data_IF_262132193818
#
_entry.id   IF_262132193818
#
_cell.length_a   1.000
_cell.length_b   1.000
_cell.length_c   1.000
_cell.angle_alpha   90.00
_cell.angle_beta   90.00
_cell.angle_gamma   90.00
#
_symmetry.space_group_name_H-M   'P 1'
#
loop_
_entity.id
_entity.type
_entity.pdbx_description
1 polymer ?
#
# COMPACT_ATOMS: atom_id res chain seq x y z
N UNK A 1 47.79 -1.49 -57.37
CA UNK A 1 48.15 -0.74 -56.10
C UNK A 1 46.79 -0.22 -55.43
N UNK A 2 46.33 -1.04 -54.94
CA UNK A 2 45.08 -1.65 -54.01
C UNK A 2 45.20 -0.58 -52.68
N UNK A 3 44.43 0.28 -52.36
CA UNK A 3 44.27 1.05 -51.27
C UNK A 3 42.70 0.10 -50.53
N UNK A 4 43.55 -0.87 -49.06
CA UNK A 4 43.12 -1.01 -48.41
C UNK A 4 42.42 0.26 -47.60
N UNK A 5 41.27 0.71 -47.45
CA UNK A 5 40.11 1.45 -46.24
C UNK A 5 39.77 0.55 -45.16
N UNK A 6 40.78 0.26 -44.16
CA UNK A 6 40.20 -0.39 -43.35
C UNK A 6 38.76 0.63 -42.15
N UNK A 7 37.91 0.21 -42.10
CA UNK A 7 36.97 0.89 -42.25
C UNK A 7 36.66 0.21 -40.57
N UNK A 8 37.27 0.83 -39.63
CA UNK A 8 37.37 0.33 -38.26
C UNK A 8 35.26 0.93 -38.18
N UNK A 9 34.82 -0.22 -37.63
CA UNK A 9 33.56 -0.14 -37.32
C UNK A 9 34.02 0.39 -35.70
N UNK A 10 34.20 1.64 -35.26
CA UNK A 10 33.52 1.93 -33.72
C UNK A 10 32.00 1.64 -33.48
N UNK A 11 31.64 0.85 -32.90
CA UNK A 11 30.76 0.68 -32.37
C UNK A 11 30.98 1.56 -31.00
N UNK A 12 30.42 2.74 -30.95
CA UNK A 12 29.94 3.14 -29.78
C UNK A 12 28.82 2.94 -29.20
N UNK A 13 29.12 1.52 -28.76
CA UNK A 13 27.75 1.54 -27.79
C UNK A 13 27.40 2.89 -26.46
N UNK A 14 26.75 3.30 -27.66
CA UNK A 14 25.36 4.28 -27.09
C UNK A 14 24.80 3.58 -25.66
N UNK A 15 25.47 3.47 -24.66
CA UNK A 15 24.21 3.15 -23.21
C UNK A 15 22.85 4.14 -23.71
N UNK A 16 21.76 3.85 -23.85
CA UNK A 16 20.97 3.82 -23.90
C UNK A 16 20.69 4.97 -22.56
N UNK A 17 20.25 5.97 -22.26
CA UNK A 17 20.28 6.31 -21.23
C UNK A 17 18.99 5.74 -20.95
N UNK A 18 18.67 5.15 -19.72
CA UNK A 18 17.54 4.23 -19.00
C UNK A 18 16.77 5.35 -18.47
N UNK A 19 15.48 5.18 -18.59
CA UNK A 19 14.57 6.51 -18.02
C UNK A 19 14.19 5.71 -16.30
N UNK A 20 13.94 6.32 -15.63
CA UNK A 20 13.43 5.84 -14.59
C UNK A 20 12.64 4.41 -13.96
N UNK A 21 11.55 4.83 -15.01
CA UNK A 21 10.68 3.82 -15.18
C UNK A 21 11.56 2.23 -15.46
N UNK A 22 12.47 2.25 -16.01
CA UNK A 22 13.11 1.12 -16.73
C UNK A 22 14.26 0.88 -15.56
N UNK A 23 14.59 1.92 -14.53
CA UNK A 23 15.20 1.51 -13.15
C UNK A 23 14.63 0.65 -12.31
N UNK A 24 13.20 1.32 -12.62
CA UNK A 24 11.87 0.47 -11.34
C UNK A 24 12.12 -0.67 -11.99
N UNK A 25 11.88 -0.92 -12.75
CA UNK A 25 11.41 -2.53 -13.38
C UNK A 25 12.33 -3.43 -13.53
N UNK A 26 13.37 -3.06 -13.42
CA UNK A 26 15.02 -3.50 -13.18
C UNK A 26 15.28 -4.12 -11.56
N UNK A 27 14.66 -3.26 -11.14
CA UNK A 27 14.98 -3.40 -9.39
C UNK A 27 14.00 -4.14 -8.96
N UNK A 28 12.64 -4.16 -9.42
CA UNK A 28 11.69 -5.17 -8.95
C UNK A 28 12.17 -6.54 -9.59
N UNK A 29 12.57 -6.75 -10.91
CA UNK A 29 12.70 -8.14 -11.23
C UNK A 29 13.61 -8.80 -10.76
N UNK A 30 14.69 -7.94 -10.31
CA UNK A 30 15.64 -8.70 -9.11
C UNK A 30 15.27 -8.87 -7.85
N UNK A 31 14.45 -7.87 -6.99
CA UNK A 31 14.35 -8.26 -5.90
C UNK A 31 13.00 -8.68 -5.84
N UNK A 32 11.74 -8.61 -6.19
CA UNK A 32 10.62 -8.95 -6.02
C UNK A 32 10.48 -10.59 -6.50
N UNK A 33 11.25 -11.33 -7.62
CA UNK A 33 11.48 -12.08 -7.92
C UNK A 33 11.92 -13.44 -6.93
N UNK A 34 13.00 -12.82 -6.25
CA UNK A 34 13.28 -13.52 -5.09
C UNK A 34 12.39 -13.67 -4.25
N UNK A 35 11.42 -12.82 -3.70
CA UNK A 35 10.55 -12.34 -2.58
C UNK A 35 9.02 -13.05 -2.80
N UNK A 36 8.68 -13.43 -4.02
CA UNK A 36 7.37 -14.09 -4.56
C UNK A 36 7.49 -14.61 -5.65
N UNK A 37 8.99 -15.32 -6.12
CA UNK A 37 9.21 -16.56 -6.51
C UNK A 37 9.06 -16.12 -7.87
N UNK A 38 9.95 -16.61 -9.00
CA UNK A 38 9.86 -15.76 -10.29
C UNK A 38 8.37 -16.07 -11.31
N UNK A 39 7.75 -16.90 -11.08
CA UNK A 39 6.24 -17.82 -11.17
C UNK A 39 5.31 -16.53 -11.17
N UNK A 40 5.11 -16.37 -9.56
CA UNK A 40 3.70 -15.38 -9.39
C UNK A 40 4.49 -13.66 -9.42
N UNK A 41 5.82 -13.53 -9.35
CA UNK A 41 6.13 -12.08 -9.86
C UNK A 41 6.20 -11.88 -11.54
N UNK A 42 6.27 -13.05 -12.66
CA UNK A 42 5.95 -13.21 -13.97
C UNK A 42 4.38 -12.22 -14.02
N UNK A 43 3.55 -12.83 -13.13
CA UNK A 43 2.10 -12.41 -12.69
C UNK A 43 2.00 -11.36 -12.68
N UNK A 44 2.07 -11.01 -11.46
CA UNK A 44 2.16 -9.67 -11.08
C UNK A 44 2.46 -8.72 -11.87
N UNK A 45 4.18 -8.20 -11.95
CA UNK A 45 4.66 -7.44 -13.49
C UNK A 45 3.94 -7.55 -14.47
N UNK A 46 3.21 -8.76 -14.80
CA UNK A 46 2.22 -8.15 -16.04
C UNK A 46 0.92 -7.21 -15.66
N UNK A 47 0.31 -7.55 -14.81
CA UNK A 47 -0.49 -6.92 -13.97
C UNK A 47 -0.40 -5.23 -13.55
N UNK A 48 1.01 -5.09 -13.23
CA UNK A 48 1.48 -3.82 -12.64
C UNK A 48 1.78 -2.78 -13.91
N UNK A 49 1.98 -3.59 -15.02
CA UNK A 49 1.95 -2.83 -16.41
C UNK A 49 1.10 -2.95 -17.17
N UNK A 50 -0.33 -3.21 -17.19
CA UNK A 50 -1.31 -3.06 -17.62
C UNK A 50 -2.47 -2.45 -16.71
N UNK A 51 -3.38 -1.80 -17.54
CA UNK A 51 -4.54 -0.77 -16.56
C UNK A 51 -4.84 -1.06 -15.97
N UNK A 52 -5.03 -0.39 -14.62
CA UNK A 52 -5.22 -0.84 -13.45
C UNK A 52 -7.44 -0.41 -13.66
N UNK A 53 -7.83 -1.35 -12.59
CA UNK A 53 -9.14 -1.18 -12.40
C UNK A 53 -9.54 -0.23 -11.37
N UNK A 54 -10.72 0.31 -11.68
CA UNK A 54 -11.05 1.02 -10.50
C UNK A 54 -12.29 1.49 -9.96
N UNK A 55 -12.70 1.77 -8.86
CA UNK A 55 -13.97 1.38 -8.21
C UNK A 55 -14.26 2.82 -7.98
N UNK A 56 -15.70 3.34 -8.50
CA UNK A 56 -16.86 4.70 -8.42
C UNK A 56 -17.09 3.98 -6.60
N UNK A 57 -16.65 5.73 -5.58
CA UNK A 57 -17.38 5.57 -4.46
C UNK A 57 -18.48 7.14 -5.15
N UNK A 58 -19.50 6.44 -4.57
CA UNK A 58 -20.81 7.15 -4.75
C UNK A 58 -20.61 8.61 -3.84
N UNK A 59 -21.03 9.40 -4.36
CA UNK A 59 -21.05 10.92 -3.67
C UNK A 59 -22.78 11.05 -2.72
N UNK A 60 -22.47 11.22 -1.70
CA UNK A 60 -23.75 11.27 -0.97
C UNK A 60 -24.35 12.59 -0.97
N UNK A 61 -23.33 13.58 -1.32
CA UNK A 61 -23.90 14.87 -0.96
C UNK A 61 -24.19 14.96 -2.55
N UNK A 62 -24.59 14.47 -3.90
CA UNK A 62 -24.77 14.82 -4.87
C UNK A 62 -26.24 13.75 -4.83
N UNK A 63 -27.22 13.57 -6.34
CA UNK A 63 -27.87 12.51 -6.44
C UNK A 63 -27.38 11.40 -6.23
N UNK A 64 -27.41 10.49 -5.23
CA UNK A 64 -27.01 9.28 -5.28
C UNK A 64 -27.37 8.62 -5.23
N UNK A 65 -28.62 8.38 -5.45
CA UNK A 65 -29.99 7.11 -5.79
C UNK A 65 -29.88 7.17 -7.26
N UNK A 66 -29.82 8.89 -8.22
CA UNK A 66 -30.15 8.09 -9.49
C UNK A 66 -28.66 7.70 -9.60
N UNK A 67 -27.09 8.12 -9.26
CA UNK A 67 -26.00 7.86 -9.40
C UNK A 67 -25.84 6.22 -9.13
N UNK A 68 -26.51 5.92 -8.56
CA UNK A 68 -26.19 4.10 -8.41
C UNK A 68 -27.42 3.71 -8.97
N UNK A 69 -28.55 3.65 -9.34
CA UNK A 69 -29.48 3.16 -10.81
C UNK A 69 -28.64 3.67 -12.09
N UNK A 70 -27.94 4.58 -12.40
CA UNK A 70 -27.20 4.69 -13.08
C UNK A 70 -25.73 3.33 -13.45
N UNK A 71 -25.35 3.70 -12.69
CA UNK A 71 -23.86 2.72 -12.33
C UNK A 71 -24.64 0.78 -12.73
N UNK A 72 -25.56 0.44 -11.97
CA UNK A 72 -26.32 -0.49 -11.86
C UNK A 72 -27.00 -1.23 -13.26
N UNK A 73 -27.57 0.12 -13.79
CA UNK A 73 -28.16 -0.45 -15.11
C UNK A 73 -27.50 -0.36 -16.38
N UNK A 74 -25.98 -0.28 -15.95
CA UNK A 74 -24.82 -0.28 -16.68
C UNK A 74 -23.90 -0.97 -16.62
N UNK A 75 -24.59 -2.51 -15.72
CA UNK A 75 -23.77 -3.18 -15.10
C UNK A 75 -22.94 -3.36 -14.29
N UNK A 76 -22.43 -2.31 -13.22
CA UNK A 76 -21.43 -2.13 -12.51
C UNK A 76 -22.01 -2.63 -11.25
N UNK A 77 -21.46 -3.40 -10.30
CA UNK A 77 -21.50 -4.10 -9.07
C UNK A 77 -21.58 -3.91 -7.83
N UNK A 78 -22.32 -3.29 -6.90
CA UNK A 78 -22.06 -3.11 -5.69
C UNK A 78 -20.84 -3.72 -4.98
N UNK A 79 -19.65 -2.81 -4.37
CA UNK A 79 -18.97 -4.32 -3.69
C UNK A 79 -19.24 -4.24 -2.44
N UNK A 80 -20.36 -3.62 -1.38
CA UNK A 80 -20.71 -3.66 -0.17
C UNK A 80 -21.83 -5.21 -0.32
N UNK A 81 -22.36 -5.09 -1.19
CA UNK A 81 -23.80 -6.07 -1.84
C UNK A 81 -22.85 -7.61 -2.15
N UNK A 82 -21.61 -7.65 -2.27
CA UNK A 82 -21.44 -8.52 -2.69
C UNK A 82 -20.69 -9.22 -1.11
N UNK A 83 -19.96 -8.19 -0.68
CA UNK A 83 -19.17 -8.48 0.68
C UNK A 83 -20.27 -9.38 1.52
N UNK A 84 -21.76 -8.22 1.75
CA UNK A 84 -22.96 -9.06 2.37
C UNK A 84 -23.06 -10.62 2.03
N UNK A 85 -23.16 -10.77 0.74
CA UNK A 85 -23.69 -11.87 -0.16
C UNK A 85 -22.84 -12.77 0.33
N UNK A 86 -21.06 -12.75 0.22
CA UNK A 86 -20.17 -13.41 0.51
C UNK A 86 -20.02 -14.02 2.12
N UNK A 87 -20.35 -13.08 2.74
CA UNK A 87 -20.16 -13.61 4.56
C UNK A 87 -21.88 -14.19 4.62
N UNK A 88 -23.04 -13.86 4.08
CA UNK A 88 -24.16 -14.96 4.23
C UNK A 88 -23.71 -16.63 3.65
N UNK A 89 -22.41 -16.72 2.68
CA UNK A 89 -22.46 -18.06 2.22
C UNK A 89 -21.55 -18.45 2.94
N UNK A 90 -20.51 -17.73 3.23
CA UNK A 90 -19.66 -18.47 4.47
C UNK A 90 -20.24 -18.44 5.62
N UNK A 91 -21.28 -18.29 6.23
CA UNK A 91 -21.92 -18.61 7.56
C UNK A 91 -22.94 -19.63 7.11
N UNK A 92 -22.98 -20.27 5.64
CA UNK A 92 -23.89 -21.22 5.46
C UNK A 92 -23.09 -22.68 5.29
N UNK A 93 -21.67 -22.53 5.12
CA UNK A 93 -21.27 -23.29 4.75
C UNK A 93 -20.73 -24.26 6.09
N UNK A 94 -20.91 -25.00 6.15
CA UNK A 94 -20.44 -26.34 7.68
C UNK A 94 -19.23 -25.93 7.52
N UNK A 95 -18.46 -25.72 8.77
CA UNK A 95 -17.50 -26.28 9.48
C UNK A 95 -16.43 -27.42 9.11
N UNK A 96 -16.43 -27.54 7.66
CA UNK A 96 -15.42 -28.30 7.47
C UNK A 96 -14.56 -27.90 7.23
N UNK A 97 -14.07 -26.65 8.10
CA UNK A 97 -12.52 -26.85 7.86
C UNK A 97 -11.83 -27.76 8.71
N UNK A 98 -10.66 -28.73 8.29
CA UNK A 98 -9.94 -29.08 8.87
C UNK A 98 -9.30 -28.42 10.08
N UNK A 99 -9.22 -28.24 11.39
CA UNK A 99 -8.33 -27.96 12.23
C UNK A 99 -6.86 -27.28 11.83
N UNK A 100 -6.61 -26.13 11.40
CA UNK A 100 -5.41 -25.87 10.66
C UNK A 100 -4.10 -26.28 11.95
N UNK A 101 -3.88 -27.42 11.13
CA UNK A 101 -2.69 -27.76 11.68
C UNK A 101 -1.20 -26.91 12.67
N UNK A 102 -1.65 -26.95 13.79
CA UNK A 102 -0.77 -25.78 14.50
C UNK A 102 0.68 -24.76 13.64
N UNK A 103 -0.14 -23.58 13.24
CA UNK A 103 1.21 -22.75 12.81
C UNK A 103 2.31 -23.16 13.35
N UNK A 104 3.03 -23.22 14.12
CA UNK A 104 4.08 -23.35 14.79
C UNK A 104 5.02 -24.42 14.66
N UNK A 105 4.53 -25.99 14.08
CA UNK A 105 5.14 -27.06 13.76
C UNK A 105 5.58 -27.19 11.99
N UNK A 106 4.47 -26.87 11.58
CA UNK A 106 4.63 -26.78 10.00
C UNK A 106 5.90 -25.43 9.46
N UNK A 107 5.97 -24.38 9.85
CA UNK A 107 6.62 -22.95 10.17
C UNK A 107 8.15 -23.42 10.50
N UNK A 108 8.60 -24.08 11.24
CA UNK A 108 10.05 -24.52 11.70
C UNK A 108 11.01 -25.37 10.27
N UNK A 109 9.72 -26.14 9.89
CA UNK A 109 9.78 -27.42 8.62
C UNK A 109 10.22 -26.50 7.25
N UNK A 110 9.85 -25.70 7.19
CA UNK A 110 9.58 -25.16 5.97
C UNK A 110 10.36 -24.05 5.72
N UNK A 111 10.55 -23.37 6.51
CA UNK A 111 11.37 -22.03 7.15
C UNK A 111 12.99 -22.49 6.80
N UNK A 112 13.50 -23.48 7.89
CA UNK A 112 14.59 -23.88 7.78
C UNK A 112 15.46 -24.50 6.46
N UNK A 113 14.42 -25.24 6.03
CA UNK A 113 14.76 -25.59 4.31
C UNK A 113 14.84 -24.92 3.67
N UNK A 114 14.14 -23.74 3.38
CA UNK A 114 13.92 -22.71 2.58
C UNK A 114 15.09 -21.43 2.60
N UNK A 115 15.62 -21.09 4.02
CA UNK A 115 16.47 -21.14 4.17
C UNK A 115 18.02 -21.02 4.19
N UNK A 116 18.08 -22.71 4.00
CA UNK A 116 19.15 -23.14 4.04
C UNK A 116 19.47 -23.33 1.99
N UNK A 117 18.38 -23.40 1.67
CA UNK A 117 18.31 -23.45 0.27
C UNK A 117 18.86 -22.17 -0.41
N UNK A 118 18.82 -21.08 0.47
CA UNK A 118 19.04 -19.41 -0.15
C UNK A 118 20.55 -19.15 0.25
N UNK A 119 20.73 -19.98 0.97
CA UNK A 119 22.37 -19.57 2.36
C UNK A 119 23.01 -20.19 1.19
N UNK A 120 22.59 -21.51 0.36
CA UNK A 120 23.12 -22.57 -0.85
C UNK A 120 23.69 -22.15 -1.97
N UNK A 121 22.38 -21.47 -2.50
CA UNK A 121 21.73 -20.36 -3.10
C UNK A 121 23.07 -19.44 -3.42
N UNK A 122 23.08 -18.64 -2.21
CA UNK A 122 24.05 -17.61 -2.23
C UNK A 122 25.39 -17.51 -2.19
N UNK A 123 25.76 -18.52 -1.24
CA UNK A 123 27.62 -19.12 -1.51
C UNK A 123 27.53 -19.44 -2.42
N UNK A 124 26.97 -20.35 -3.42
CA UNK A 124 27.30 -20.93 -4.81
C UNK A 124 27.52 -19.76 -5.34
N UNK A 125 26.54 -18.18 -5.84
CA UNK A 125 26.74 -17.54 -6.50
C UNK A 125 28.08 -16.70 -5.95
N UNK A 126 28.42 -17.16 -4.54
CA UNK A 126 29.87 -15.51 -4.39
C UNK A 126 31.18 -16.69 -4.98
N UNK A 127 30.73 -18.00 -5.02
CA UNK A 127 31.74 -18.67 -5.64
C UNK A 127 32.38 -18.47 -7.30
N UNK A 128 31.62 -18.27 -8.32
CA UNK A 128 30.95 -18.06 -9.55
C UNK A 128 31.51 -16.99 -10.00
N UNK A 129 32.88 -16.63 -10.14
CA UNK A 129 33.64 -15.14 -10.40
C UNK A 129 32.62 -14.23 -11.40
N UNK A 130 31.84 -15.24 -12.39
CA UNK A 130 31.40 -14.40 -13.90
C UNK A 130 30.40 -13.41 -13.92
N UNK A 131 29.85 -13.83 -12.55
CA UNK A 131 28.68 -13.21 -12.27
C UNK A 131 28.95 -11.55 -11.54
N UNK A 132 30.02 -11.64 -10.35
CA UNK A 132 30.38 -11.10 -9.87
C UNK A 132 30.74 -9.49 -10.35
N UNK A 133 31.80 -9.42 -11.37
CA UNK A 133 32.13 -8.27 -12.39
C UNK A 133 30.69 -7.38 -12.64
N UNK A 134 29.40 -7.90 -12.98
CA UNK A 134 28.52 -6.92 -13.08
C UNK A 134 27.97 -5.91 -12.26
N UNK A 135 27.60 -7.17 -11.32
CA UNK A 135 27.16 -6.74 -10.24
C UNK A 135 27.81 -5.81 -9.42
N UNK A 136 29.15 -5.72 -8.69
CA UNK A 136 30.08 -4.96 -8.71
C UNK A 136 30.65 -3.88 -9.46
N UNK A 137 30.30 -3.89 -10.26
CA UNK A 137 30.34 -2.56 -11.33
C UNK A 137 28.94 -1.58 -10.91
N UNK A 138 28.14 -2.11 -10.69
CA UNK A 138 26.70 -1.57 -10.08
C UNK A 138 26.76 -0.83 -8.60
N UNK A 139 27.65 -1.86 -8.08
CA UNK A 139 27.53 -1.76 -6.94
C UNK A 139 29.06 -0.31 -6.31
N UNK A 140 29.74 -0.73 -7.73
CA UNK A 140 30.68 0.51 -7.68
C UNK A 140 30.65 2.06 -7.99
N UNK A 141 29.47 1.53 -8.85
CA UNK A 141 28.67 3.68 -9.55
C UNK A 141 28.44 3.89 -7.72
N UNK A 142 27.57 3.09 -7.39
CA UNK A 142 26.82 3.73 -5.86
C UNK A 142 28.07 4.14 -4.62
N UNK A 143 29.16 3.33 -4.73
CA UNK A 143 30.15 3.69 -3.99
C UNK A 143 31.13 5.31 -4.36
N UNK A 144 31.06 5.40 -5.50
CA UNK A 144 31.35 6.81 -6.29
C UNK A 144 30.71 8.24 -5.46
N UNK A 145 29.59 7.56 -4.85
CA UNK A 145 28.60 8.52 -4.63
C UNK A 145 28.08 8.47 -3.46
N UNK A 146 29.46 8.25 -2.59
CA UNK A 146 29.18 8.18 -0.81
C UNK A 146 28.26 6.97 -0.05
N UNK A 147 28.26 6.21 -0.53
CA UNK A 147 27.10 5.07 -0.54
C UNK A 147 27.97 3.83 0.42
N UNK A 148 29.23 4.24 1.29
CA UNK A 148 30.01 3.46 1.73
C UNK A 148 29.34 2.72 2.69
N UNK A 149 28.18 3.07 3.42
CA UNK A 149 27.30 2.24 4.04
C UNK A 149 26.05 1.07 3.05
N UNK A 150 25.85 1.37 2.18
CA UNK A 150 25.07 0.87 1.71
C UNK A 150 24.63 -0.71 2.10
N UNK A 151 23.51 -0.67 3.06
CA UNK A 151 22.65 -2.48 2.78
C UNK A 151 21.86 -2.80 1.44
N UNK A 152 22.36 -3.75 1.05
CA UNK A 152 21.02 -4.16 0.19
C UNK A 152 19.91 -4.50 0.62
N UNK A 153 18.87 -3.74 -0.17
CA UNK A 153 17.24 -4.14 0.55
C UNK A 153 17.59 -5.99 0.70
N UNK A 154 17.97 -6.05 0.16
CA UNK A 154 17.95 -8.15 0.44
C UNK A 154 18.21 -8.30 1.65
N UNK A 155 19.35 -7.46 2.21
CA UNK A 155 20.11 -7.80 3.64
C UNK A 155 19.11 -7.33 4.73
N UNK A 156 18.29 -6.57 4.42
CA UNK A 156 17.61 -5.89 5.49
C UNK A 156 15.99 -6.20 5.26
N UNK A 157 15.86 -7.64 4.36
CA UNK A 157 14.85 -7.81 4.54
C UNK A 157 15.12 -9.73 5.63
N UNK A 158 16.02 -10.37 5.40
CA UNK A 158 16.54 -10.70 6.39
C UNK A 158 16.83 -10.69 7.87
N UNK A 159 17.11 -9.12 8.10
CA UNK A 159 16.64 -8.75 9.50
C UNK A 159 15.15 -8.85 10.16
N UNK A 160 13.98 -8.73 9.37
CA UNK A 160 12.96 -9.11 9.61
C UNK A 160 12.18 -10.67 10.03
N UNK A 161 13.18 -11.21 9.45
CA UNK A 161 12.29 -12.79 9.41
C UNK A 161 13.39 -13.16 10.78
N UNK A 162 14.15 -12.36 11.89
CA UNK A 162 14.42 -13.28 12.87
C UNK A 162 13.45 -13.13 13.99
N UNK A 163 13.72 -14.00 15.21
CA UNK A 163 12.34 -13.61 16.10
C UNK A 163 12.49 -12.40 16.83
N UNK A 164 11.41 -11.44 17.21
CA UNK A 164 11.16 -10.44 17.90
C UNK A 164 11.78 -10.19 18.90
N UNK A 165 12.63 -9.58 19.38
CA UNK A 165 13.40 -9.19 20.39
C UNK A 165 12.39 -8.50 21.06
N UNK A 166 10.78 -8.46 21.33
CA UNK A 166 10.35 -7.65 21.75
C UNK A 166 8.97 -8.17 22.06
N UNK A 167 8.09 -8.40 22.63
CA UNK A 167 6.97 -9.11 22.55
C UNK A 167 5.79 -7.81 21.80
N UNK A 168 5.23 -9.00 21.18
CA UNK A 168 4.39 -8.78 19.55
C UNK A 168 2.99 -9.58 20.00
N UNK A 169 1.78 -8.63 20.17
CA UNK A 169 0.69 -9.19 20.22
C UNK A 169 -0.05 -9.15 19.25
N UNK A 170 -0.66 -10.58 18.58
CA UNK A 170 -1.55 -10.76 17.51
C UNK A 170 -2.69 -10.85 18.16
N UNK A 171 -4.06 -10.72 17.59
CA UNK A 171 -4.96 -11.31 18.09
C UNK A 171 -6.03 -10.70 16.40
N UNK A 172 -6.89 -11.94 16.64
CA UNK A 172 -7.92 -11.80 15.73
C UNK A 172 -8.73 -10.68 15.42
N UNK A 173 -9.25 -10.15 14.27
CA UNK A 173 -10.31 -8.77 14.18
C UNK A 173 -11.63 -9.28 14.38
N UNK A 174 -12.51 -7.98 14.45
CA UNK A 174 -13.86 -8.63 14.18
C UNK A 174 -14.52 -8.22 12.99
N UNK A 175 -15.15 -8.79 12.53
CA UNK A 175 -16.20 -8.75 11.19
C UNK A 175 -15.93 -7.05 10.36
N UNK A 176 -15.77 -6.98 9.70
CA UNK A 176 -15.78 -5.83 8.60
C UNK A 176 -17.00 -5.59 8.86
N UNK A 177 -17.66 -4.34 9.62
CA UNK A 177 -18.74 -3.60 9.21
C UNK A 177 -18.86 -2.64 7.97
N UNK A 178 -19.43 -3.13 6.86
CA UNK A 178 -19.35 -2.29 5.98
C UNK A 178 -20.35 -1.14 5.91
N UNK A 179 -19.80 0.30 5.68
CA UNK A 179 -20.81 1.35 6.36
C UNK A 179 -22.06 1.58 5.84
N UNK A 180 -22.98 1.49 5.64
CA UNK A 180 -24.23 1.73 5.26
C UNK A 180 -24.26 2.57 4.30
N UNK A 181 -23.86 3.88 4.44
CA UNK A 181 -23.65 5.45 3.44
C UNK A 181 -22.89 5.14 2.47
N UNK A 182 -21.83 4.11 2.93
CA UNK A 182 -20.96 4.42 1.65
C UNK A 182 -21.01 3.11 0.76
N UNK A 183 -21.40 3.79 -0.71
CA UNK A 183 -21.54 2.95 -1.76
C UNK A 183 -20.67 3.34 -2.87
N UNK A 184 -20.05 2.05 -3.15
CA UNK A 184 -19.08 1.66 -3.71
C UNK A 184 -19.64 0.85 -4.97
N UNK A 185 -18.97 1.09 -6.31
CA UNK A 185 -19.63 0.25 -7.23
C UNK A 185 -18.05 0.15 -8.57
N UNK A 186 -18.26 -1.35 -8.74
CA UNK A 186 -16.70 -1.85 -10.14
C UNK A 186 -17.64 -2.69 -11.10
N UNK A 187 -16.94 -2.56 -12.13
CA UNK A 187 -17.26 -3.31 -13.15
C UNK A 187 -16.52 -4.71 -13.25
N UNK A 188 -17.28 -5.63 -13.88
CA UNK A 188 -16.47 -6.70 -14.13
C UNK A 188 -15.06 -6.92 -14.88
N UNK A 189 -15.37 -6.12 -15.90
CA UNK A 189 -14.19 -6.17 -16.74
C UNK A 189 -13.94 -4.71 -16.59
N UNK A 190 -12.13 -4.01 -17.34
CA UNK A 190 -11.68 -3.11 -17.20
C UNK A 190 -12.48 -1.65 -17.62
N UNK A 191 -13.87 -1.30 -17.28
CA UNK A 191 -14.99 -1.05 -18.07
C UNK A 191 -14.95 0.63 -17.60
N UNK A 192 -14.20 1.43 -16.91
CA UNK A 192 -13.65 2.73 -15.98
C UNK A 192 -12.79 3.07 -16.91
N UNK A 193 -12.90 3.70 -18.19
CA UNK A 193 -11.83 4.26 -19.48
C UNK A 193 -11.84 5.82 -18.71
N UNK A 194 -10.79 6.19 -18.70
CA UNK A 194 -10.72 7.32 -18.20
C UNK A 194 -11.52 8.71 -18.55
N UNK A 195 -12.75 8.43 -17.99
CA UNK A 195 -13.56 9.70 -18.12
C UNK A 195 -13.09 10.71 -18.15
N UNK A 196 -12.17 11.52 -18.29
CA UNK A 196 -12.32 13.12 -17.62
C UNK A 196 -13.00 14.12 -18.27
N UNK A 197 -14.12 13.29 -18.33
CA UNK A 197 -15.44 13.65 -18.95
C UNK A 197 -16.83 13.73 -18.02
N UNK A 198 -16.69 13.61 -16.84
CA UNK A 198 -17.13 13.57 -15.59
C UNK A 198 -17.80 14.66 -15.35
N UNK A 199 -18.04 15.51 -16.73
CA UNK A 199 -18.79 17.05 -16.60
C UNK A 199 -20.32 16.79 -17.09
N UNK A 200 -21.09 15.99 -16.26
CA UNK A 200 -22.43 15.80 -16.21
C UNK A 200 -22.72 16.89 -14.72
N UNK A 201 -22.61 18.43 -15.09
CA UNK A 201 -23.18 19.28 -14.27
C UNK A 201 -24.51 19.35 -13.96
N UNK A 202 -24.57 18.55 -13.48
CA UNK A 202 -26.15 18.74 -12.98
C UNK A 202 -26.69 19.61 -12.24
N UNK A 203 -27.91 20.47 -11.69
CA UNK A 203 -27.58 21.39 -10.73
C UNK A 203 -26.80 22.08 -9.55
N UNK A 204 -26.53 21.10 -8.95
CA UNK A 204 -25.27 21.19 -8.20
C UNK A 204 -23.86 21.03 -8.53
N UNK A 205 -23.21 21.95 -8.27
CA UNK A 205 -22.05 21.75 -8.78
C UNK A 205 -20.88 20.94 -8.78
N UNK A 206 -21.60 20.00 -7.60
CA UNK A 206 -20.51 18.66 -6.72
C UNK A 206 -20.46 17.59 -7.71
N UNK A 207 -19.30 16.69 -8.25
CA UNK A 207 -18.96 15.52 -8.59
C UNK A 207 -19.72 14.36 -8.71
N UNK A 208 -20.37 13.44 -9.23
CA UNK A 208 -20.96 12.75 -8.85
C UNK A 208 -20.66 11.24 -7.85
N UNK A 209 -19.55 10.65 -8.58
CA UNK A 209 -18.19 9.70 -7.73
C UNK A 209 -17.04 10.20 -8.15
N UNK A 210 -16.19 9.51 -7.00
CA UNK A 210 -15.08 10.01 -7.67
C UNK A 210 -14.45 7.87 -7.91
N UNK A 211 -13.23 7.91 -8.26
CA UNK A 211 -12.69 7.07 -8.95
C UNK A 211 -11.53 6.62 -8.38
N UNK A 212 -11.21 5.71 -7.72
CA UNK A 212 -9.92 5.11 -7.38
C UNK A 212 -9.55 3.73 -7.71
N UNK A 213 -8.19 3.24 -6.68
CA UNK A 213 -8.02 1.84 -7.12
C UNK A 213 -9.04 1.33 -5.83
N UNK A 214 -9.55 0.04 -6.49
CA UNK A 214 -10.77 -0.21 -5.36
C UNK A 214 -9.69 -0.66 -3.90
N UNK A 215 -8.59 -1.31 -4.04
CA UNK A 215 -7.61 -1.46 -2.69
C UNK A 215 -7.51 -0.46 -1.92
N UNK A 216 -7.54 0.82 -2.15
CA UNK A 216 -7.64 1.88 -1.33
C UNK A 216 -8.61 1.67 -0.60
N UNK A 217 -9.85 0.88 -0.67
CA UNK A 217 -10.49 0.58 0.43
C UNK A 217 -10.34 0.00 1.21
N UNK A 218 -9.40 -0.87 1.86
CA UNK A 218 -9.10 -1.00 2.35
C UNK A 218 -8.48 -1.00 4.37
N UNK A 219 -7.76 0.11 3.75
CA UNK A 219 -7.23 0.82 4.99
C UNK A 219 -7.99 1.69 5.90
N UNK A 220 -8.84 1.76 4.47
CA UNK A 220 -10.34 2.79 5.50
C UNK A 220 -11.23 1.66 6.02
N UNK A 221 -11.82 1.09 5.60
CA UNK A 221 -12.84 -0.51 6.09
C UNK A 221 -12.07 -0.98 7.35
N UNK A 222 -10.53 -0.98 7.58
CA UNK A 222 -9.72 -1.45 8.45
C UNK A 222 -9.62 -0.48 9.47
N UNK A 223 -10.12 0.81 9.56
CA UNK A 223 -10.26 1.61 10.50
C UNK A 223 -11.32 1.56 11.78
N UNK A 224 -12.28 0.79 11.39
CA UNK A 224 -13.55 0.32 11.99
C UNK A 224 -13.90 1.83 12.41
N UNK A 225 -14.53 2.73 10.91
CA UNK A 225 -15.26 3.78 11.66
C UNK A 225 -16.11 3.86 12.52
N UNK A 226 -16.65 4.68 13.44
CA UNK A 226 -17.94 4.62 13.81
C UNK A 226 -18.14 5.92 14.35
N UNK A 227 -19.80 5.97 14.06
CA UNK A 227 -19.94 7.62 14.43
C UNK A 227 -19.90 8.55 15.18
N UNK A 228 -19.24 9.80 15.15
CA UNK A 228 -18.59 10.37 15.91
C UNK A 228 -17.20 10.57 16.46
N UNK A 229 -16.42 9.70 15.43
CA UNK A 229 -15.02 9.26 14.98
C UNK A 229 -14.39 10.62 15.15
N UNK A 230 -13.20 10.80 15.61
CA UNK A 230 -11.97 12.25 15.18
C UNK A 230 -11.32 11.46 14.39
N UNK A 231 -10.85 11.98 13.59
CA UNK A 231 -9.58 10.86 12.29
C UNK A 231 -8.68 11.55 11.94
N UNK A 232 -7.19 11.33 11.67
CA UNK A 232 -6.34 11.83 11.52
C UNK A 232 -5.96 11.06 10.11
N UNK A 233 -6.04 11.89 9.32
CA UNK A 233 -4.82 11.12 8.15
C UNK A 233 -3.69 11.82 7.93
N UNK A 234 -2.61 11.09 8.32
CA UNK A 234 -1.52 11.81 8.40
C UNK A 234 -0.82 12.08 7.37
N UNK A 235 -0.73 11.21 5.92
CA UNK A 235 -0.65 11.88 4.87
C UNK A 235 -1.42 11.65 3.29
N UNK A 236 -2.47 12.57 4.00
CA UNK A 236 -3.34 12.63 3.55
C UNK A 236 -4.02 12.85 1.63
N UNK A 237 -3.00 13.56 1.25
CA UNK A 237 -2.90 14.00 0.16
C UNK A 237 -2.42 12.82 -1.19
N UNK A 238 -3.16 12.90 -2.48
CA UNK A 238 -4.03 13.85 -2.92
C UNK A 238 -5.31 13.81 -2.28
N UNK A 239 -6.12 13.11 -1.25
CA UNK A 239 -7.80 13.22 -0.35
C UNK A 239 -8.15 11.94 -1.15
N UNK A 240 -7.89 10.67 -1.68
CA UNK A 240 -8.41 9.72 -2.03
C UNK A 240 -9.50 8.93 -0.86
N UNK A 241 -8.08 8.66 0.16
CA UNK A 241 -8.63 7.84 1.30
C UNK A 241 -9.28 8.67 2.43
N UNK A 242 -9.43 9.96 2.14
CA UNK A 242 -10.08 11.25 3.31
C UNK A 242 -11.07 10.94 2.23
N UNK A 243 -11.72 10.91 1.49
CA UNK A 243 -12.97 11.09 0.66
C UNK A 243 -13.74 9.97 0.80
N UNK A 244 -12.86 8.75 1.15
CA UNK A 244 -14.17 7.37 1.35
C UNK A 244 -14.45 7.70 3.02
N UNK A 245 -13.50 7.98 3.75
CA UNK A 245 -13.74 8.20 5.30
C UNK A 245 -14.91 9.42 5.33
N UNK A 246 -14.87 10.35 4.39
CA UNK A 246 -16.46 11.28 4.67
C UNK A 246 -17.48 10.95 3.93
N UNK A 247 -17.08 9.87 2.89
CA UNK A 247 -18.62 9.24 2.31
C UNK A 247 -19.68 8.23 3.13
N UNK A 248 -18.28 7.68 4.40
CA UNK A 248 -19.27 7.18 5.12
C UNK A 248 -20.35 7.88 5.95
N UNK A 249 -20.08 9.29 6.40
CA UNK A 249 -21.28 9.97 7.20
C UNK A 249 -20.46 10.06 8.66
N UNK A 250 -19.58 8.96 8.86
CA UNK A 250 -19.58 9.05 10.54
C UNK A 250 -18.73 9.81 10.89
N UNK A 251 -17.35 10.47 10.34
CA UNK A 251 -16.76 11.30 11.43
C UNK A 251 -17.04 12.72 11.62
N UNK A 252 -16.98 12.87 13.22
CA UNK A 252 -17.19 13.96 13.95
C UNK A 252 -16.11 15.35 12.94
N UNK A 253 -15.12 15.13 13.12
CA UNK A 253 -13.80 16.05 12.66
C UNK A 253 -12.70 14.83 11.78
N UNK A 254 -12.35 15.49 10.98
CA UNK A 254 -10.93 15.06 10.07
C UNK A 254 -10.02 15.95 9.99
N UNK A 255 -8.73 15.29 10.17
CA UNK A 255 -7.65 16.15 9.85
C UNK A 255 -7.02 15.57 8.66
N UNK A 256 -6.84 16.49 7.55
CA UNK A 256 -5.94 16.17 6.32
C UNK A 256 -4.46 16.36 6.83
N UNK A 257 -3.72 16.18 6.97
CA UNK A 257 -2.31 16.40 6.63
C UNK A 257 -1.22 15.89 5.36
N UNK A 258 -0.34 16.84 4.93
CA UNK A 258 0.61 16.36 4.19
C UNK A 258 1.37 17.52 4.20
N UNK A 259 2.78 17.42 3.69
CA UNK A 259 3.76 18.26 4.22
C UNK A 259 4.05 19.02 2.69
N UNK A 260 3.65 18.05 1.53
CA UNK A 260 3.81 18.76 0.05
C UNK A 260 2.08 19.79 -0.05
N UNK A 261 2.71 21.22 -0.14
CA UNK A 261 1.91 22.24 -0.57
C UNK A 261 1.10 22.03 -1.99
N UNK A 262 2.16 21.46 -3.38
CA UNK A 262 1.62 21.25 -4.03
C UNK A 262 -0.42 19.96 -4.00
N UNK A 263 0.72 18.91 -3.31
CA UNK A 263 -0.35 17.71 -2.95
C UNK A 263 -1.67 18.11 -2.40
N UNK A 264 -1.43 19.01 -1.36
CA UNK A 264 -2.99 20.16 -0.67
C UNK A 264 -3.47 20.59 -1.51
N UNK A 265 -2.74 21.29 -2.34
CA UNK A 265 -3.73 21.93 -3.22
C UNK A 265 -4.66 21.21 -4.16
N UNK A 266 -4.21 19.80 -4.65
CA UNK A 266 -5.08 19.11 -5.32
C UNK A 266 -5.93 18.41 -4.21
N UNK A 267 -5.89 18.02 -2.80
CA UNK A 267 -6.47 17.67 -1.96
C UNK A 267 -7.87 18.66 -1.39
N UNK A 268 -7.62 19.80 -1.59
CA UNK A 268 -8.53 20.54 -1.60
C UNK A 268 -9.47 20.81 -2.15
N UNK A 269 -8.96 20.83 -3.77
CA UNK A 269 -10.00 20.69 -5.04
C UNK A 269 -10.69 19.77 -4.85
N UNK A 270 -9.98 18.77 -4.73
CA UNK A 270 -11.49 17.47 -4.20
C UNK A 270 -11.83 17.46 -3.30
N UNK A 271 -11.50 17.93 -1.95
CA UNK A 271 -13.15 18.91 -1.29
C UNK A 271 -13.90 19.44 -1.52
N UNK A 272 -13.52 20.54 -2.45
CA UNK A 272 -14.41 21.16 -2.83
C UNK A 272 -15.39 20.75 -4.06
N UNK A 273 -14.62 19.67 -4.68
CA UNK A 273 -15.82 19.02 -5.95
C UNK A 273 -16.17 18.27 -5.61
N UNK A 274 -16.63 18.02 -4.25
CA UNK A 274 -16.98 16.39 -3.68
C UNK A 274 -18.30 16.99 -2.49
N UNK A 275 -17.88 18.09 -1.68
CA UNK A 275 -18.77 18.19 -0.40
C UNK A 275 -18.89 19.93 -0.73
N UNK A 276 -20.26 20.16 -0.11
CA UNK A 276 -20.30 21.64 0.45
C UNK A 276 -20.50 21.61 1.95
N UNK A 277 -20.17 22.94 2.37
CA UNK A 277 -20.33 23.28 4.20
C UNK A 277 -19.10 22.37 4.71
N UNK A 278 -18.17 21.66 4.39
CA UNK A 278 -17.39 20.34 5.27
C UNK A 278 -16.42 21.78 6.42
N UNK A 279 -16.46 22.77 6.12
CA UNK A 279 -15.39 23.69 6.87
C UNK A 279 -14.98 23.21 8.49
N UNK A 280 -16.43 23.38 8.90
CA UNK A 280 -16.62 22.78 10.05
C UNK A 280 -16.00 21.57 10.86
N UNK A 281 -16.27 20.33 9.50
CA UNK A 281 -15.70 18.95 10.13
C UNK A 281 -14.30 18.74 9.48
N UNK A 282 -13.54 19.73 8.71
CA UNK A 282 -12.15 18.84 8.03
C UNK A 282 -11.06 20.12 8.36
N UNK A 283 -10.16 19.69 8.49
CA UNK A 283 -9.12 20.55 8.83
C UNK A 283 -8.18 20.06 8.04
N UNK A 284 -7.40 21.11 7.02
CA UNK A 284 -6.34 20.67 6.45
C UNK A 284 -5.00 21.34 6.62
N UNK A 285 -4.49 20.50 7.49
CA UNK A 285 -2.40 20.96 7.59
C UNK A 285 -1.38 20.64 6.94
N UNK A 286 -0.54 21.95 7.16
CA UNK A 286 0.44 21.48 6.40
C UNK A 286 2.00 20.91 7.16
N UNK A 287 1.89 19.99 8.07
CA UNK A 287 3.03 19.65 8.78
C UNK A 287 3.84 18.05 8.50
N UNK A 288 4.88 18.30 8.87
CA UNK A 288 5.96 16.91 8.58
C UNK A 288 5.19 16.20 9.64
N UNK A 289 4.42 15.41 9.36
CA UNK A 289 3.64 14.12 9.95
C UNK A 289 4.42 13.46 10.92
N UNK A 290 5.70 13.33 11.02
CA UNK A 290 6.93 12.48 11.97
C UNK A 290 7.04 13.74 13.20
N UNK A 291 6.34 14.73 13.02
CA UNK A 291 6.40 16.14 14.12
C UNK A 291 5.31 16.19 14.22
N UNK A 292 4.03 16.12 13.59
CA UNK A 292 2.65 16.31 14.23
C UNK A 292 2.18 16.13 15.49
N UNK A 293 1.85 17.31 16.09
CA UNK A 293 1.19 17.46 17.72
C UNK A 293 -0.27 17.65 17.63
N UNK A 294 -0.53 16.98 18.58
CA UNK A 294 -1.87 17.59 18.67
C UNK A 294 -2.40 17.50 20.43
N UNK A 295 -3.41 17.87 21.25
CA UNK A 295 -3.99 17.79 22.56
C UNK A 295 -3.87 15.82 22.56
N UNK A 296 -3.15 15.50 23.71
CA UNK A 296 -3.58 14.17 24.30
C UNK A 296 -4.87 13.51 24.14
N UNK A 297 -4.92 12.61 23.27
CA UNK A 297 -6.03 11.83 23.60
C UNK A 297 -7.31 12.31 22.33
N UNK A 298 -6.22 13.32 21.57
CA UNK A 298 -7.74 14.09 20.04
C UNK A 298 -8.15 12.79 19.71
N UNK A 299 -7.50 11.90 19.11
CA UNK A 299 -7.60 11.50 17.81
C UNK A 299 -8.00 9.66 18.12
N UNK A 300 -9.14 8.93 17.79
CA UNK A 300 -9.12 7.51 17.80
C UNK A 300 -9.28 7.22 17.01
N UNK A 301 -8.78 7.64 15.53
CA UNK A 301 -8.63 7.06 14.55
C UNK A 301 -7.22 7.82 13.57
N UNK A 302 -6.54 6.79 13.27
CA UNK A 302 -5.49 7.72 12.81
C UNK A 302 -5.07 6.36 11.18
N UNK A 303 -4.77 7.45 10.01
CA UNK A 303 -4.32 6.46 8.83
C UNK A 303 -3.01 7.21 8.50
N UNK A 304 -2.11 6.23 8.30
CA UNK A 304 -0.81 6.41 8.03
C UNK A 304 -0.82 5.90 6.75
N UNK A 305 -1.11 6.54 5.59
CA UNK A 305 -0.71 6.28 4.44
C UNK A 305 0.32 6.97 3.90
N UNK A 306 1.55 6.42 3.92
CA UNK A 306 2.72 6.70 3.75
C UNK A 306 3.12 7.16 2.42
N UNK A 307 4.29 7.69 1.89
CA UNK A 307 4.99 7.53 0.97
C UNK A 307 5.97 6.22 0.60
N UNK A 308 5.78 6.01 -0.22
CA UNK A 308 6.16 4.99 -0.46
C UNK A 308 6.85 4.72 -2.10
N UNK A 309 7.22 4.03 -2.75
CA UNK A 309 7.99 3.46 -3.90
C UNK A 309 6.45 3.35 -4.71
N UNK A 310 5.54 3.65 -4.80
CA UNK A 310 4.25 3.29 -5.76
C UNK A 310 4.44 2.62 -6.93
N UNK A 311 4.80 1.42 -6.31
CA UNK A 311 5.53 0.32 -7.39
C UNK A 311 4.27 0.42 -8.93
N UNK A 312 3.23 0.95 -8.90
CA UNK A 312 2.37 0.87 -10.25
C UNK A 312 2.67 2.18 -10.96
N UNK A 313 2.93 3.13 -10.63
CA UNK A 313 3.01 4.48 -11.04
C UNK A 313 4.60 4.59 -11.40
N UNK A 314 5.96 4.22 -10.46
CA UNK A 314 6.61 3.79 -10.90
C UNK A 314 7.53 3.08 -12.22
N UNK A 315 7.09 2.04 -12.39
CA UNK A 315 6.78 1.09 -13.93
C UNK A 315 5.91 1.45 -15.49
N UNK A 316 5.32 3.00 -14.81
CA UNK A 316 4.36 3.63 -16.03
C UNK A 316 4.98 5.05 -16.33
N UNK A 317 5.44 5.86 -15.43
CA UNK A 317 5.31 6.92 -15.29
C UNK A 317 6.86 7.50 -14.83
N UNK A 318 8.11 8.22 -16.34
CA UNK A 318 9.09 8.75 -15.63
C UNK A 318 9.15 10.11 -14.54
N UNK A 319 7.97 11.26 -14.59
CA UNK A 319 7.82 12.23 -14.30
C UNK A 319 7.78 12.11 -12.84
N UNK A 320 8.57 12.57 -11.66
CA UNK A 320 8.21 12.26 -9.97
C UNK A 320 9.07 11.12 -9.65
N UNK A 321 9.70 10.36 -10.81
CA UNK A 321 9.79 9.19 -10.05
C UNK A 321 10.86 8.92 -9.08
N UNK A 322 10.16 7.94 -7.79
CA UNK A 322 11.75 8.21 -6.77
C UNK A 322 12.89 7.06 -7.36
N UNK A 323 13.10 6.33 -8.65
CA UNK A 323 13.67 5.46 -9.23
C UNK A 323 14.61 6.45 -9.70
N UNK A 324 14.44 7.79 -10.13
CA UNK A 324 15.32 8.62 -10.89
C UNK A 324 16.69 8.42 -10.33
N UNK A 325 17.92 8.56 -10.84
CA UNK A 325 19.42 8.40 -10.16
C UNK A 325 19.58 9.56 -9.24
N UNK A 326 18.79 10.86 -8.79
CA UNK A 326 18.94 11.96 -8.21
C UNK A 326 18.33 11.42 -6.93
N UNK A 327 17.16 11.10 -6.92
CA UNK A 327 16.29 10.28 -5.36
C UNK A 327 16.85 9.01 -5.18
N UNK A 328 18.29 8.46 -5.16
CA UNK A 328 18.48 6.90 -4.63
C UNK A 328 18.41 7.24 -3.12
N UNK A 329 19.01 8.26 -2.68
CA UNK A 329 19.27 9.03 -1.49
C UNK A 329 17.84 8.66 -0.49
N UNK A 330 16.54 9.39 -1.10
CA UNK A 330 15.70 9.49 -0.56
C UNK A 330 14.71 8.16 -0.93
N UNK A 331 14.94 7.13 -1.45
CA UNK A 331 14.45 6.23 -1.88
C UNK A 331 15.26 5.18 -0.51
N UNK A 332 16.28 5.56 -0.16
CA UNK A 332 16.82 4.42 0.85
C UNK A 332 16.35 4.61 1.91
N UNK A 333 16.14 5.93 2.54
CA UNK A 333 15.75 6.20 3.54
C UNK A 333 14.33 6.44 3.83
N UNK A 334 13.85 5.82 2.80
CA UNK A 334 11.94 5.64 2.77
C UNK A 334 12.08 5.13 4.08
N UNK A 335 12.34 3.66 3.90
CA UNK A 335 11.40 2.98 5.23
C UNK A 335 11.79 3.74 6.77
N UNK A 336 12.69 4.65 6.80
CA UNK A 336 12.90 5.15 8.24
C UNK A 336 11.85 6.15 8.28
N UNK A 337 11.83 6.76 7.55
CA UNK A 337 10.55 7.92 7.37
C UNK A 337 9.81 7.17 7.56
N UNK A 338 9.48 6.20 7.08
CA UNK A 338 7.68 6.10 7.11
C UNK A 338 7.64 5.14 8.33
N UNK A 339 8.65 4.92 9.26
CA UNK A 339 8.67 4.35 10.69
C UNK A 339 8.60 5.55 11.23
N UNK A 340 9.39 6.45 11.35
CA UNK A 340 9.24 7.91 12.34
C UNK A 340 7.36 8.32 11.87
N UNK A 341 6.65 8.37 11.05
CA UNK A 341 5.67 8.97 10.39
C UNK A 341 4.63 7.60 11.80
N UNK A 342 4.79 6.54 11.63
CA UNK A 342 3.96 5.30 12.04
C UNK A 342 4.41 5.35 13.30
N UNK A 343 5.46 5.68 14.36
CA UNK A 343 6.25 6.42 15.60
C UNK A 343 4.88 6.98 16.13
N UNK A 344 5.32 8.00 15.20
CA UNK A 344 4.40 9.40 15.83
C UNK A 344 3.26 9.19 15.76
N UNK A 345 1.87 8.60 14.72
CA UNK A 345 0.50 8.57 14.86
C UNK A 345 0.78 7.48 16.03
N UNK A 346 1.40 6.34 16.28
CA UNK A 346 1.04 5.30 17.11
C UNK A 346 1.38 6.13 19.20
N UNK A 347 1.74 7.87 18.86
CA UNK A 347 2.19 7.98 20.01
C UNK A 347 0.72 9.11 20.13
N UNK A 348 0.50 9.39 19.30
CA UNK A 348 -1.11 10.19 19.27
C UNK A 348 -2.22 9.64 19.05
N UNK A 349 -2.61 8.56 19.23
CA UNK A 349 -3.87 7.91 18.88
C UNK A 349 -4.37 7.65 20.61
N UNK A 350 -5.37 7.98 20.70
CA UNK A 350 -6.20 7.51 21.93
C UNK A 350 -5.84 5.78 22.88
N UNK A 351 -5.67 6.22 23.63
CA UNK A 351 -6.58 4.48 24.79
C UNK A 351 -7.82 3.61 23.93
N UNK A 352 -7.52 2.99 23.28
CA UNK A 352 -8.71 1.72 22.63
C UNK A 352 -8.74 2.51 21.42
N UNK A 353 -8.06 3.68 20.34
CA UNK A 353 -7.76 3.60 19.32
C UNK A 353 -7.76 3.17 18.27
N UNK A 354 -7.52 3.53 17.02
CA UNK A 354 -6.86 2.15 15.83
C UNK A 354 -5.86 3.44 15.04
N UNK A 355 -4.57 2.69 15.30
CA UNK A 355 -4.02 3.25 13.49
C UNK A 355 -4.02 1.89 12.60
N UNK A 356 -3.99 2.41 11.51
CA UNK A 356 -4.27 1.87 10.46
C UNK A 356 -2.46 2.47 9.39
N UNK A 357 -1.73 1.98 9.26
CA UNK A 357 -0.50 1.81 8.37
C UNK A 357 -0.88 1.35 7.48
N UNK A 358 -0.39 1.97 6.20
CA UNK A 358 -0.69 1.08 4.04
C UNK A 358 0.27 2.19 3.65
N UNK A 359 0.46 1.29 2.21
CA UNK A 359 1.49 1.84 1.31
C UNK A 359 0.84 1.18 -0.02
N UNK A 360 1.50 1.11 -1.43
CA UNK A 360 0.99 1.11 -2.50
C UNK A 360 2.02 0.32 -3.56
N UNK A 361 3.00 -0.35 -2.49
CA UNK A 361 4.07 -0.81 -2.76
C UNK A 361 4.19 -2.59 -2.88
N UNK A 362 4.78 -3.57 -3.42
CA UNK A 362 4.89 -4.29 -2.50
C UNK A 362 5.95 -5.02 -1.83
N UNK A 363 6.77 -4.08 -1.60
CA UNK A 363 8.13 -4.13 -0.78
C UNK A 363 7.86 -4.44 0.88
N UNK A 364 8.38 -5.47 1.27
CA UNK A 364 8.37 -6.16 2.31
C UNK A 364 8.53 -5.47 3.38
N UNK A 365 9.95 -4.40 3.09
CA UNK A 365 10.59 -3.68 4.05
C UNK A 365 9.84 -2.64 4.31
N UNK A 366 9.12 -1.70 3.24
CA UNK A 366 8.14 -0.43 3.51
C UNK A 366 6.94 -1.07 3.84
N UNK A 367 6.69 -2.76 4.12
CA UNK A 367 5.49 -2.99 4.51
C UNK A 367 5.55 -3.88 5.81
N UNK A 368 6.08 -4.49 6.59
CA UNK A 368 6.13 -5.39 7.45
C UNK A 368 7.20 -5.30 8.16
N UNK A 369 8.37 -4.43 7.45
CA UNK A 369 9.19 -4.07 8.21
C UNK A 369 9.16 -2.68 8.69
N UNK A 370 8.43 -1.81 8.37
CA UNK A 370 8.50 -0.64 9.24
C UNK A 370 7.36 -0.51 9.97
N UNK A 371 6.01 -1.65 10.24
CA UNK A 371 5.31 -1.82 11.41
C UNK A 371 6.48 -2.43 12.75
N UNK A 372 7.57 -3.45 12.00
CA UNK A 372 8.44 -3.93 12.88
C UNK A 372 9.28 -3.03 13.50
N UNK A 373 9.93 -2.33 12.98
CA UNK A 373 10.77 -1.32 13.22
C UNK A 373 9.80 0.09 14.19
N UNK A 374 8.66 0.61 14.03
CA UNK A 374 7.81 1.05 14.26
C UNK A 374 7.55 0.54 15.80
N UNK A 375 7.17 -0.86 15.93
CA UNK A 375 6.62 -1.17 17.49
C UNK A 375 8.00 -1.35 18.00
N UNK A 376 8.96 -2.10 17.35
CA UNK A 376 10.40 -2.01 18.41
C UNK A 376 10.86 -0.47 19.45
N UNK A 377 10.40 0.39 18.24
CA UNK A 377 11.21 2.20 18.95
C UNK A 377 9.58 2.47 19.92
N UNK A 378 8.98 2.30 19.64
CA UNK A 378 7.55 2.23 20.22
C UNK A 378 7.86 1.32 21.70
N UNK A 379 8.19 0.81 21.35
CA UNK A 379 8.55 -0.90 23.17
C UNK A 379 9.97 0.13 23.55
N UNK A 380 11.15 0.24 22.99
CA UNK A 380 12.24 0.77 23.07
C UNK A 380 11.79 2.20 24.41
N UNK A 381 11.51 3.33 23.56
CA UNK A 381 11.03 4.42 23.66
C UNK A 381 9.86 5.23 24.99
N UNK A 382 9.11 4.32 24.89
CA UNK A 382 7.46 4.31 25.98
C UNK A 382 7.20 2.93 26.44
N UNK A 383 6.24 3.32 27.39
CA UNK A 383 5.63 2.76 27.97
C UNK A 383 3.59 2.06 26.75
N UNK A 384 3.74 2.97 25.80
CA UNK A 384 2.31 2.55 25.49
C UNK A 384 2.77 0.93 24.54
N UNK A 385 1.57 0.03 24.65
CA UNK A 385 0.81 -0.74 24.20
C UNK A 385 -0.20 -1.09 22.72
N UNK A 386 0.72 -2.15 21.91
CA UNK A 386 0.04 -1.91 21.04
C UNK A 386 -0.51 -3.56 20.84
N UNK A 387 -1.58 -3.84 20.27
CA UNK A 387 -2.06 -4.89 19.64
C UNK A 387 -2.39 -4.93 18.35
N UNK A 388 -1.14 -5.79 17.60
CA UNK A 388 -1.61 -6.19 15.60
C UNK A 388 -3.48 -6.44 15.45
N UNK A 389 -3.86 -6.46 15.05
CA UNK A 389 -5.40 -7.20 14.55
C UNK A 389 -5.06 -8.04 13.31
N UNK A 390 -4.99 -9.60 13.02
CA UNK A 390 -5.31 -10.15 11.99
C UNK A 390 -6.58 -10.21 11.49
N UNK A 391 -7.03 -9.87 9.91
CA UNK A 391 -7.76 -9.38 9.77
C UNK A 391 -8.43 -10.39 8.37
N UNK A 392 -7.13 -11.80 8.97
CA UNK A 392 -7.33 -12.91 7.76
C UNK A 392 -8.76 -13.37 7.02
N UNK A 393 -9.39 -13.57 8.45
CA UNK A 393 -10.83 -14.24 8.80
C UNK A 393 -11.93 -13.36 8.20
N UNK A 394 -11.76 -12.13 8.47
CA UNK A 394 -12.31 -10.70 8.09
C UNK A 394 -12.72 -10.48 6.66
N UNK A 395 -11.35 -10.77 6.05
CA UNK A 395 -10.97 -10.48 4.55
C UNK A 395 -11.70 -11.39 3.50
N UNK A 396 -11.94 -12.57 4.17
CA UNK A 396 -12.29 -13.64 3.09
C UNK A 396 -13.93 -12.93 2.18
N UNK A 397 -14.48 -12.50 2.90
CA UNK A 397 -15.32 -12.06 2.23
C UNK A 397 -15.17 -10.80 1.02
N UNK A 398 -14.36 -10.71 0.68
CA UNK A 398 -13.10 -9.72 -0.04
C UNK A 398 -12.74 -10.69 -1.49
N UNK A 399 -12.22 -11.72 -1.00
CA UNK A 399 -11.69 -12.58 -1.93
C UNK A 399 -12.08 -13.06 -3.16
N UNK A 400 -13.67 -12.69 -3.50
CA UNK A 400 -14.03 -12.78 -4.43
C UNK A 400 -13.82 -11.65 -5.63
N UNK A 401 -13.51 -10.31 -5.01
CA UNK A 401 -13.24 -9.21 -5.62
C UNK A 401 -11.61 -8.89 -5.94
N UNK A 402 -11.27 -9.08 -4.52
CA UNK A 402 -10.07 -8.43 -4.51
C UNK A 402 -8.45 -9.49 -4.03
N UNK A 403 -7.79 -9.58 -4.67
CA UNK A 403 -6.89 -11.23 -4.95
C UNK A 403 -5.89 -10.78 -3.65
N UNK A 404 -6.62 -10.86 -2.38
CA UNK A 404 -5.76 -10.80 -1.25
C UNK A 404 -4.70 -11.62 -1.18
N UNK A 405 -3.51 -11.51 -0.68
CA UNK A 405 -2.18 -12.51 -0.76
C UNK A 405 -2.41 -13.17 0.91
N UNK A 406 -2.18 -14.74 0.36
CA UNK A 406 -1.98 -15.87 1.13
C UNK A 406 -1.00 -16.50 1.26
N UNK A 407 -0.63 -16.52 0.72
CA UNK A 407 0.93 -17.51 0.70
C UNK A 407 2.12 -16.81 0.97
N UNK A 408 2.05 -15.58 1.25
CA UNK A 408 3.06 -14.75 1.77
C UNK A 408 2.95 -14.91 3.40
N UNK A 409 4.17 -15.00 3.55
CA UNK A 409 4.64 -15.33 5.36
C UNK A 409 4.25 -13.29 5.71
N UNK A 410 3.17 -12.85 5.49
CA UNK A 410 2.83 -11.76 5.97
C UNK A 410 2.77 -11.84 7.56
N UNK A 411 4.02 -11.28 8.51
CA UNK A 411 4.08 -11.27 9.90
C UNK A 411 2.80 -10.44 10.31
N UNK A 412 2.33 -9.20 10.02
CA UNK A 412 1.52 -8.16 10.84
C UNK A 412 0.18 -7.64 10.07
N UNK A 413 0.68 -7.27 8.57
CA UNK A 413 -0.18 -6.82 7.79
C UNK A 413 -0.87 -7.73 7.00
N UNK A 414 -1.75 -7.37 5.77
CA UNK A 414 -2.22 -7.34 4.17
C UNK A 414 -2.02 -7.27 3.45
N UNK A 415 -2.25 -7.77 2.65
CA UNK A 415 -1.27 -7.32 0.61
C UNK A 415 -2.62 -7.66 0.12
N UNK A 416 -3.10 -6.58 -0.60
CA UNK A 416 -3.78 -6.74 -2.37
C UNK A 416 -2.68 -6.93 -3.31
N UNK A 417 -2.84 -8.02 -3.97
CA UNK A 417 -1.89 -8.46 -5.10
C UNK A 417 -1.99 -7.60 -6.37
N UNK A 418 -1.57 -7.19 -7.30
CA UNK A 418 -1.86 -7.00 -8.77
C UNK A 418 -2.57 -8.30 -9.41
N UNK A 419 -3.46 -8.94 -9.95
CA UNK A 419 -4.03 -9.58 -10.45
C UNK A 419 -5.04 -9.38 -11.79
N UNK A 420 -4.29 -9.32 -12.94
CA UNK A 420 -4.93 -9.22 -14.53
C UNK A 420 -6.50 -9.12 -13.91
N UNK A 421 -7.32 -10.81 -13.84
CA UNK A 421 -8.38 -10.42 -13.91
C UNK A 421 -9.57 -9.50 -12.80
N UNK A 422 -8.80 -9.41 -11.77
CA UNK A 422 -8.84 -8.05 -10.73
C UNK A 422 -7.64 -6.95 -10.37
N UNK A 423 -7.56 -6.35 -11.82
CA UNK A 423 -6.51 -5.96 -11.08
C UNK A 423 -6.33 -4.50 -10.90
N UNK A 424 -6.55 -4.83 -9.17
CA UNK A 424 -6.81 -3.67 -7.89
C UNK A 424 -4.66 -3.21 -7.72
N UNK A 425 -4.67 -2.69 -6.58
CA UNK A 425 -3.64 -2.79 -5.80
C UNK A 425 -2.09 -2.29 -6.79
N UNK A 426 -0.76 -2.56 -6.15
CA UNK A 426 -0.94 -3.38 -4.95
C UNK A 426 -1.34 -2.28 -3.89
N UNK A 427 -1.96 -2.85 -2.58
CA UNK A 427 -1.82 -2.21 -1.37
C UNK A 427 -2.08 -3.10 -0.24
N UNK A 428 -0.67 -2.59 1.03
CA UNK A 428 -0.61 -3.26 1.52
C UNK A 428 -1.23 -2.33 3.00
N UNK A 429 -1.75 -2.76 4.30
CA UNK A 429 -2.54 -2.58 5.27
C UNK A 429 -2.03 -3.30 6.48
N UNK A 430 -2.04 -2.78 7.70
CA UNK A 430 -1.67 -3.54 8.97
C UNK A 430 -2.81 -2.29 10.03
N UNK A 431 -3.66 -3.41 10.86
CA UNK A 431 -4.94 -2.41 11.80
C UNK A 431 -3.46 -2.75 13.34
N UNK A 432 -3.25 -1.48 14.01
CA UNK A 432 -2.82 -1.69 15.10
C UNK A 432 -3.73 -0.85 16.15
N UNK A 433 -4.02 -1.31 17.18
CA UNK A 433 -5.28 -1.05 18.28
C UNK A 433 -4.36 -0.42 19.42
N UNK A 434 -4.38 0.69 19.93
CA UNK A 434 -3.68 1.15 21.32
C UNK A 434 -3.99 0.17 22.67
N UNK A 435 -3.74 -0.25 23.44
CA UNK A 435 -4.43 -1.17 24.63
C UNK A 435 -3.96 -0.30 25.94
N UNK A 436 -2.73 0.43 25.83
CA UNK A 436 -2.24 1.52 26.98
C UNK A 436 -1.63 2.69 26.07
#
# INVERSE_FOLDING_TARGET
MYLYILLFSISVCFKEDKFPKDHALEHFDDFYANVYGERKWKSMRLALLCPKKYCAVVNNYSDADKIMNKLENKGAVNVRRMFELRAEKLAEEPSNYLEPLKKDELYKLDVDAKMNTLRIASLEKESSCAVCERSLRFCACNQAYGLEDYVPESKHYGYYETESEFPIYITEDEPIVFPSNLNIYTYEQVRFRNTRRNKVRNYSTLKNYFLLDGASLFPVLALNLQPNDRILDLCAAPGGKSLIMLQTLFPRFLTCNDVSEPRLKRLKIILKDYFTDIDDKVAVTKINGSQYQEEPNFYNKILVDVPCTTDRLSVKDNDDNIFAPARIQERLELPEAQAALLVNALKLVTVGGTVVYSTCTLSPIQNDGVVHLALKKIWEETELQFVIKDMSKVLEVARPLFPLETKLDLKYGHLVCPYLPANFGPMYFCKLVRVK
#
